data_IF_221554433679
#
_entry.id   IF_221554433679
#
_cell.length_a   1.000
_cell.length_b   1.000
_cell.length_c   1.000
_cell.angle_alpha   90.00
_cell.angle_beta   90.00
_cell.angle_gamma   90.00
#
_symmetry.space_group_name_H-M   'P 1'
#
loop_
_entity.id
_entity.type
_entity.pdbx_description
1 polymer ?
#
# COMPACT_ATOMS: atom_id res chain seq x y z
N UNK A 1 -23.95 -3.40 9.26
CA UNK A 1 -24.27 -3.20 7.83
C UNK A 1 -24.19 -4.32 7.02
N UNK A 2 -25.42 -4.94 6.50
CA UNK A 2 -24.85 -6.38 5.76
C UNK A 2 -24.99 -6.08 4.19
N UNK A 3 -23.92 -6.15 3.33
CA UNK A 3 -24.15 -6.49 2.15
C UNK A 3 -23.48 -8.35 1.71
N UNK A 4 -24.85 -8.31 0.22
CA UNK A 4 -24.11 -9.68 -0.29
C UNK A 4 -22.92 -9.19 -1.19
N UNK A 5 -21.80 -9.88 -1.37
CA UNK A 5 -21.35 -9.86 -2.79
C UNK A 5 -20.95 -11.69 -3.29
N UNK A 6 -20.83 -11.23 -4.51
CA UNK A 6 -19.99 -12.66 -4.88
C UNK A 6 -18.98 -12.87 -5.26
N UNK A 7 -18.28 -14.08 -4.78
CA UNK A 7 -17.00 -14.14 -4.73
C UNK A 7 -16.73 -15.66 -4.68
N UNK A 8 -15.48 -15.97 -6.00
CA UNK A 8 -15.78 -17.37 -6.21
C UNK A 8 -15.19 -18.11 -5.05
N UNK A 9 -15.75 -19.62 -4.73
CA UNK A 9 -15.14 -20.36 -3.60
C UNK A 9 -14.41 -20.98 -3.40
N UNK A 10 -13.36 -21.04 -4.64
CA UNK A 10 -12.17 -21.68 -4.76
C UNK A 10 -11.10 -20.71 -4.07
N UNK A 11 -11.85 -19.45 -4.62
CA UNK A 11 -10.35 -17.83 -4.10
C UNK A 11 -10.40 -17.65 -2.53
N UNK A 12 -11.59 -17.93 -2.19
CA UNK A 12 -12.10 -17.37 -0.75
C UNK A 12 -11.97 -18.59 -0.16
N UNK A 13 -11.86 -20.06 -0.08
CA UNK A 13 -11.22 -21.19 0.59
C UNK A 13 -9.68 -21.58 0.47
N UNK A 14 -9.14 -20.87 -0.54
CA UNK A 14 -8.03 -20.00 -0.25
C UNK A 14 -7.09 -19.56 0.36
N UNK A 15 -8.02 -18.80 0.71
CA UNK A 15 -7.39 -17.49 1.26
C UNK A 15 -7.85 -17.73 2.55
N UNK A 16 -9.25 -18.42 2.81
CA UNK A 16 -9.28 -18.92 4.28
C UNK A 16 -7.73 -19.95 4.75
N UNK A 17 -7.31 -20.83 3.54
CA UNK A 17 -6.37 -21.82 4.72
C UNK A 17 -4.89 -21.12 4.38
N UNK A 18 -4.37 -20.05 3.49
CA UNK A 18 -3.97 -19.36 3.86
C UNK A 18 -3.41 -18.21 5.05
N UNK A 19 -4.92 -17.79 5.84
CA UNK A 19 -4.93 -16.95 6.68
C UNK A 19 -4.91 -18.10 7.82
N UNK A 20 -5.34 -18.73 7.69
CA UNK A 20 -5.91 -19.37 8.61
C UNK A 20 -7.05 -18.88 9.57
N UNK A 21 -7.77 -17.98 8.88
CA UNK A 21 -8.63 -17.53 9.64
C UNK A 21 -10.47 -18.70 9.71
N UNK A 22 -11.02 -18.39 10.41
CA UNK A 22 -12.08 -19.55 10.29
C UNK A 22 -13.71 -18.81 9.79
N UNK A 23 -13.80 -17.78 9.51
CA UNK A 23 -15.46 -16.96 9.15
C UNK A 23 -14.43 -16.48 7.52
N UNK A 24 -15.50 -16.41 6.40
CA UNK A 24 -15.53 -15.86 5.14
C UNK A 24 -15.50 -14.16 5.41
N UNK A 25 -16.10 -13.33 6.47
CA UNK A 25 -16.07 -12.13 7.03
C UNK A 25 -14.70 -11.62 7.28
N UNK A 26 -13.74 -12.67 8.06
CA UNK A 26 -12.75 -12.40 8.54
C UNK A 26 -11.80 -12.62 7.60
N UNK A 27 -11.77 -13.07 6.64
CA UNK A 27 -11.05 -13.08 5.47
C UNK A 27 -10.92 -12.42 4.81
N UNK A 28 -12.69 -11.63 4.24
CA UNK A 28 -12.79 -10.09 3.58
C UNK A 28 -12.22 -8.55 4.25
N UNK A 29 -12.91 -8.90 5.26
CA UNK A 29 -12.01 -8.16 6.52
C UNK A 29 -10.93 -7.70 6.29
N UNK A 30 -10.15 -8.70 6.65
CA UNK A 30 -8.57 -8.64 6.21
C UNK A 30 -8.25 -8.00 4.87
N UNK A 31 -8.94 -9.41 4.01
CA UNK A 31 -8.24 -8.51 2.33
C UNK A 31 -8.70 -6.83 2.37
N UNK A 32 -9.44 -6.06 2.52
CA UNK A 32 -10.17 -4.78 2.49
C UNK A 32 -9.11 -3.94 3.26
N UNK A 33 -8.85 -4.44 5.02
CA UNK A 33 -7.88 -3.66 5.03
C UNK A 33 -6.29 -3.21 4.76
N UNK A 34 -6.22 -4.38 3.87
CA UNK A 34 -4.45 -4.96 3.57
C UNK A 34 -4.66 -3.91 2.28
N UNK A 35 -6.08 -3.77 1.59
CA UNK A 35 -5.71 -3.39 0.60
C UNK A 35 -5.28 -1.87 0.97
N UNK A 36 -6.60 -1.39 1.41
CA UNK A 36 -6.32 0.31 1.93
C UNK A 36 -5.59 0.47 2.66
N UNK A 37 -4.39 -0.28 3.28
CA UNK A 37 -3.12 -0.05 4.01
C UNK A 37 -2.19 0.09 2.81
N UNK A 38 -1.88 -1.05 1.69
CA UNK A 38 -1.18 -0.79 0.52
C UNK A 38 -0.99 0.57 -0.33
N UNK A 39 -2.40 0.94 -1.02
CA UNK A 39 -2.73 2.39 -0.92
C UNK A 39 -2.26 3.29 -0.54
N UNK A 40 -2.17 3.52 0.96
CA UNK A 40 -1.80 4.20 2.05
C UNK A 40 0.02 4.77 1.58
N UNK A 41 0.32 3.28 1.80
CA UNK A 41 1.66 3.03 1.73
C UNK A 41 2.32 3.46 -0.05
N UNK A 42 1.75 3.34 -0.54
CA UNK A 42 2.42 3.35 -2.04
C UNK A 42 2.16 5.33 -1.91
N UNK A 43 0.90 5.82 -1.74
CA UNK A 43 0.69 7.29 -1.76
C UNK A 43 2.02 7.66 -1.33
N UNK A 44 2.09 7.66 0.33
CA UNK A 44 3.31 8.10 0.91
C UNK A 44 4.83 7.44 0.65
N UNK A 45 5.36 6.76 -0.24
CA UNK A 45 5.88 6.44 -1.03
C UNK A 45 6.31 7.26 -2.21
N UNK A 46 5.34 7.60 -3.15
CA UNK A 46 5.38 8.66 -3.98
C UNK A 46 5.25 10.02 -3.59
N UNK A 47 5.00 10.55 -2.42
CA UNK A 47 5.08 11.74 -1.53
C UNK A 47 6.60 11.50 -1.52
N UNK A 48 7.00 10.56 -0.62
CA UNK A 48 8.25 11.09 -0.10
C UNK A 48 9.74 10.87 -1.59
N UNK A 49 9.15 10.08 -2.50
CA UNK A 49 10.36 10.14 -3.98
C UNK A 49 9.99 11.68 -4.57
N UNK A 50 8.87 12.03 -4.20
CA UNK A 50 8.59 13.89 -4.96
C UNK A 50 9.56 14.86 -3.47
N UNK A 51 9.71 14.35 -2.67
CA UNK A 51 10.35 15.30 -1.57
C UNK A 51 11.55 14.57 -1.85
N UNK A 52 12.99 15.22 -2.91
CA UNK A 52 13.95 14.64 -3.39
C UNK A 52 14.65 15.55 -2.06
N UNK A 53 15.04 15.12 -0.65
CA UNK A 53 15.28 15.68 0.03
C UNK A 53 16.46 14.38 1.00
N UNK A 54 17.25 14.73 0.44
CA UNK A 54 18.39 13.70 1.20
C UNK A 54 18.49 14.87 2.41
N UNK A 55 18.29 13.89 3.67
CA UNK A 55 18.31 14.67 5.51
C UNK A 55 19.73 14.62 5.43
N UNK A 56 20.58 14.65 4.34
CA UNK A 56 22.33 14.94 5.03
C UNK A 56 23.04 15.74 4.47
N UNK A 57 22.18 16.47 3.12
CA UNK A 57 22.26 17.49 2.41
C UNK A 57 21.42 18.59 2.92
N UNK A 58 22.96 19.43 3.20
CA UNK A 58 22.28 20.75 3.60
C UNK A 58 21.58 21.44 1.98
N UNK A 59 21.10 22.56 2.23
CA UNK A 59 20.38 23.31 1.17
C UNK A 59 21.21 23.78 0.28
N UNK A 60 22.26 24.20 0.49
CA UNK A 60 23.45 24.36 -0.45
C UNK A 60 23.52 23.57 -1.38
N UNK A 61 24.05 22.46 -1.00
CA UNK A 61 24.49 21.13 -1.26
C UNK A 61 23.48 20.76 -2.07
N UNK A 62 22.28 20.55 -2.07
CA UNK A 62 20.82 20.40 -2.81
C UNK A 62 21.17 21.16 -4.06
N UNK A 63 21.38 22.50 -4.39
CA UNK A 63 21.47 23.48 -4.99
C UNK A 63 22.55 23.09 -6.09
N UNK A 64 23.48 22.17 -5.62
CA UNK A 64 24.54 21.96 -6.55
C UNK A 64 24.55 20.52 -7.86
N UNK A 65 23.55 19.87 -7.13
CA UNK A 65 23.08 18.43 -7.53
C UNK A 65 22.12 18.32 -8.52
N UNK A 66 21.39 19.69 -8.38
CA UNK A 66 20.04 19.96 -9.63
C UNK A 66 20.16 20.30 -10.76
N UNK A 67 20.39 18.67 -11.71
CA UNK A 67 20.75 18.85 -13.51
C UNK A 67 20.30 20.19 -13.88
N UNK A 68 21.28 20.74 -14.39
CA UNK A 68 21.57 22.03 -15.28
C UNK A 68 20.91 21.29 -16.83
N UNK A 69 19.54 21.74 -16.86
CA UNK A 69 18.74 21.64 -18.09
C UNK A 69 19.62 21.63 -19.41
N UNK A 70 19.71 20.28 -19.95
CA UNK A 70 20.20 19.85 -21.42
C UNK A 70 18.64 19.46 -21.69
#
# INVERSE_FOLDING_TARGET
MATTVEIPEEVLAEAMRLTGLGTKKAVINLAMSELVQGYRQREALSRLERMDHNPFLTPEELADIAPNER
#
